data_IF_060347127953
#
_entry.id   IF_060347127953
#
_cell.length_a   1.000
_cell.length_b   1.000
_cell.length_c   1.000
_cell.angle_alpha   90.00
_cell.angle_beta   90.00
_cell.angle_gamma   90.00
#
_symmetry.space_group_name_H-M   'P 1'
#
loop_
_entity.id
_entity.type
_entity.pdbx_description
1 polymer ?
#
# COMPACT_ATOMS: atom_id res chain seq x y z
N UNK A 1 31.46 4.94 -73.26
CA UNK A 1 31.65 3.68 -72.13
C UNK A 1 31.62 4.92 -70.93
N UNK A 2 30.61 5.14 -70.20
CA UNK A 2 30.61 5.61 -68.99
C UNK A 2 29.04 5.37 -68.66
N UNK A 3 28.92 4.55 -68.01
CA UNK A 3 27.55 4.12 -67.16
C UNK A 3 27.00 5.21 -66.26
N UNK A 4 26.20 5.68 -66.34
CA UNK A 4 25.45 6.81 -65.00
C UNK A 4 24.88 5.71 -63.99
N UNK A 5 25.61 5.64 -62.70
CA UNK A 5 24.40 5.56 -61.46
C UNK A 5 23.21 6.46 -61.11
N UNK A 6 21.83 5.53 -61.71
CA UNK A 6 20.88 6.80 -60.41
C UNK A 6 20.91 6.80 -59.42
N UNK A 7 21.06 7.13 -58.07
CA UNK A 7 21.10 7.06 -56.59
C UNK A 7 19.26 7.11 -56.08
N UNK A 8 19.26 5.63 -56.45
CA UNK A 8 17.55 5.52 -55.82
C UNK A 8 17.39 5.97 -54.57
N UNK A 9 16.51 7.20 -54.63
CA UNK A 9 16.12 7.46 -52.93
C UNK A 9 15.34 6.83 -52.22
N UNK A 10 15.68 5.88 -50.86
CA UNK A 10 14.46 5.07 -50.52
C UNK A 10 14.03 5.63 -49.65
N UNK A 11 12.89 6.50 -49.47
CA UNK A 11 12.14 7.48 -48.32
C UNK A 11 12.09 5.94 -47.90
N UNK A 12 12.67 5.58 -46.20
CA UNK A 12 11.31 5.14 -45.55
C UNK A 12 10.86 5.69 -44.95
N UNK A 13 9.44 5.75 -44.83
CA UNK A 13 8.20 5.78 -44.48
C UNK A 13 8.45 5.04 -42.87
N UNK A 14 8.48 5.77 -41.77
CA UNK A 14 8.24 5.46 -40.43
C UNK A 14 6.64 5.21 -40.69
N UNK A 15 6.00 3.86 -40.39
CA UNK A 15 4.50 3.41 -39.98
C UNK A 15 5.32 3.54 -39.13
N UNK A 16 4.48 4.53 -38.33
CA UNK A 16 4.16 5.08 -37.13
C UNK A 16 2.80 3.52 -36.10
N UNK A 17 3.22 2.83 -35.76
CA UNK A 17 2.44 1.63 -35.10
C UNK A 17 1.12 2.89 -34.18
N UNK A 18 0.51 2.92 -35.18
CA UNK A 18 -0.96 3.64 -35.01
C UNK A 18 -1.68 2.49 -33.87
N UNK A 19 -1.61 2.06 -32.82
CA UNK A 19 -2.72 1.66 -32.32
C UNK A 19 -3.94 2.04 -31.85
N UNK A 20 -4.91 1.47 -32.44
CA UNK A 20 -6.43 2.69 -32.49
C UNK A 20 -6.40 3.29 -30.82
N UNK A 21 -6.90 3.99 -30.86
CA UNK A 21 -7.23 4.78 -29.75
C UNK A 21 -8.37 4.14 -29.03
N UNK A 22 -8.42 3.77 -27.67
CA UNK A 22 -8.80 2.77 -26.58
C UNK A 22 -9.98 3.79 -25.84
N UNK A 23 -11.19 4.10 -26.79
CA UNK A 23 -11.63 4.84 -26.64
C UNK A 23 -13.01 4.34 -24.78
N UNK A 24 -11.92 4.64 -24.10
CA UNK A 24 -12.60 4.79 -22.37
C UNK A 24 -14.29 5.57 -21.78
N UNK A 25 -15.14 4.44 -22.53
CA UNK A 25 -16.11 5.37 -22.31
C UNK A 25 -16.57 5.07 -20.79
N UNK A 26 -16.33 6.48 -20.38
CA UNK A 26 -16.79 6.86 -18.98
C UNK A 26 -18.29 6.76 -18.08
N UNK A 27 -18.82 5.36 -17.49
CA UNK A 27 -19.87 5.29 -17.19
C UNK A 27 -20.57 6.64 -16.86
N UNK A 28 -21.63 7.27 -17.15
CA UNK A 28 -22.45 8.25 -16.99
C UNK A 28 -23.25 8.33 -15.80
N UNK A 29 -23.38 8.90 -14.83
CA UNK A 29 -23.90 8.88 -12.96
C UNK A 29 -25.24 8.27 -13.59
N UNK A 30 -25.52 7.41 -12.50
CA UNK A 30 -26.61 6.59 -12.00
C UNK A 30 -27.83 7.92 -11.80
N UNK A 31 -28.89 7.92 -13.04
CA UNK A 31 -30.08 8.72 -12.51
C UNK A 31 -30.90 7.41 -12.25
N UNK A 32 -32.20 8.41 -11.10
CA UNK A 32 -33.26 7.50 -10.76
C UNK A 32 -33.48 7.51 -9.31
N UNK A 33 -34.24 6.27 -8.65
CA UNK A 33 -34.46 6.35 -7.66
C UNK A 33 -35.06 4.63 -6.99
N UNK A 34 -34.98 4.52 -5.48
CA UNK A 34 -35.36 3.20 -5.64
C UNK A 34 -36.71 3.36 -4.69
N UNK A 35 -37.42 3.17 -3.92
CA UNK A 35 -38.76 3.25 -3.01
C UNK A 35 -38.34 1.71 -2.07
N UNK A 36 -38.37 1.76 -1.03
CA UNK A 36 -38.21 0.88 -0.38
C UNK A 36 -39.17 0.95 1.22
N UNK A 37 -39.50 -0.67 1.30
CA UNK A 37 -40.64 -0.36 2.67
C UNK A 37 -40.34 -1.27 3.78
N UNK A 38 -40.23 -0.93 5.33
CA UNK A 38 -40.01 -1.58 5.72
C UNK A 38 -40.90 -2.46 6.67
N UNK A 39 -40.80 -3.76 7.31
CA UNK A 39 -41.55 -4.44 7.73
C UNK A 39 -41.39 -4.38 9.44
N UNK A 40 -41.95 -4.08 10.40
CA UNK A 40 -41.35 -3.89 11.53
C UNK A 40 -41.37 -5.43 12.60
N UNK A 41 -42.96 -5.80 11.34
CA UNK A 41 -42.80 -6.98 12.11
C UNK A 41 -41.76 -8.16 11.52
N UNK A 42 -41.22 -8.25 10.24
CA UNK A 42 -40.46 -9.07 10.03
C UNK A 42 -38.82 -8.36 10.19
N UNK A 43 -38.52 -7.16 10.31
CA UNK A 43 -37.66 -6.69 10.82
C UNK A 43 -36.52 -6.66 9.71
N UNK A 44 -37.43 -6.10 8.04
CA UNK A 44 -36.73 -5.93 7.05
C UNK A 44 -37.33 -5.40 5.80
N UNK A 45 -36.33 -4.24 5.34
CA UNK A 45 -36.76 -3.54 4.20
C UNK A 45 -36.83 -4.84 3.46
N UNK A 46 -37.91 -4.46 2.51
CA UNK A 46 -38.27 -5.33 1.12
C UNK A 46 -37.85 -3.88 0.02
N UNK A 47 -37.45 -3.97 -1.00
CA UNK A 47 -37.67 -3.13 -2.04
C UNK A 47 -39.19 -3.18 -2.78
N UNK A 48 -39.80 -1.89 -2.34
CA UNK A 48 -41.39 -1.72 -3.37
C UNK A 48 -41.02 -1.43 -5.12
N UNK A 49 -40.09 -0.14 -5.35
CA UNK A 49 -39.97 0.42 -6.81
C UNK A 49 -38.80 0.46 -7.12
N UNK A 50 -37.96 0.58 -8.45
CA UNK A 50 -36.74 0.97 -9.02
C UNK A 50 -37.42 2.15 -10.19
N UNK A 51 -36.46 3.03 -10.11
CA UNK A 51 -36.40 3.76 -11.35
C UNK A 51 -35.29 3.94 -12.06
N UNK A 52 -34.02 2.83 -11.49
CA UNK A 52 -33.29 2.96 -11.97
C UNK A 52 -32.44 2.71 -13.16
N UNK A 53 -31.84 3.72 -13.65
CA UNK A 53 -31.08 3.52 -15.38
C UNK A 53 -30.34 1.98 -15.62
N UNK A 54 -29.96 1.37 -17.04
CA UNK A 54 -29.26 0.28 -17.22
C UNK A 54 -28.09 0.02 -16.45
N UNK A 55 -27.62 -0.70 -15.93
CA UNK A 55 -26.13 -0.59 -15.61
C UNK A 55 -26.27 -0.25 -14.28
N UNK A 56 -27.15 0.27 -13.31
CA UNK A 56 -27.64 1.03 -11.92
C UNK A 56 -27.98 0.26 -11.30
N UNK A 57 -28.01 0.26 -9.56
CA UNK A 57 -29.36 -0.55 -8.76
C UNK A 57 -29.27 0.27 -7.62
N UNK A 58 -30.32 -0.18 -6.61
CA UNK A 58 -30.85 0.31 -6.01
C UNK A 58 -29.97 0.30 -4.13
N UNK A 59 -29.42 1.81 -4.00
CA UNK A 59 -28.80 1.62 -2.12
C UNK A 59 -29.76 1.72 -1.65
N UNK A 60 -29.79 0.29 -0.57
CA UNK A 60 -30.13 0.13 0.38
C UNK A 60 -30.76 1.48 1.61
N UNK A 61 -31.35 1.36 2.37
CA UNK A 61 -31.87 2.22 3.49
C UNK A 61 -30.81 1.90 4.45
N UNK A 62 -29.99 2.54 5.20
CA UNK A 62 -28.86 2.18 6.42
C UNK A 62 -29.16 1.97 8.11
N UNK A 63 -30.83 2.23 8.20
CA UNK A 63 -31.31 2.63 9.13
C UNK A 63 -32.79 1.26 9.58
N UNK A 64 -32.73 0.67 10.55
CA UNK A 64 -34.15 0.21 11.23
C UNK A 64 -35.02 1.35 12.09
N UNK A 65 -36.63 1.55 11.50
CA UNK A 65 -37.38 2.39 11.85
C UNK A 65 -38.35 1.20 13.21
N UNK A 66 -38.89 1.71 14.28
CA UNK A 66 -39.36 1.24 14.88
C UNK A 66 -40.62 0.36 14.70
N UNK A 67 -41.08 1.13 13.34
CA UNK A 67 -42.86 1.02 12.90
C UNK A 67 -42.59 0.57 11.44
N UNK A 68 -43.49 0.24 10.31
CA UNK A 68 -43.63 -0.18 9.33
C UNK A 68 -43.52 1.46 8.70
N UNK A 69 -42.23 1.61 7.62
CA UNK A 69 -42.16 2.80 7.16
C UNK A 69 -41.73 2.55 5.85
N UNK A 70 -41.46 3.88 4.27
CA UNK A 70 -41.10 3.96 3.53
C UNK A 70 -39.98 4.89 3.26
N UNK A 71 -39.20 4.63 2.34
CA UNK A 71 -38.20 5.93 2.35
C UNK A 71 -37.85 5.41 0.57
N UNK A 72 -36.99 6.38 0.56
CA UNK A 72 -36.24 6.52 -0.89
C UNK A 72 -35.16 6.84 -1.22
N UNK A 73 -34.17 5.78 -1.71
CA UNK A 73 -32.54 5.94 -1.97
C UNK A 73 -32.19 6.36 -3.46
N UNK A 74 -30.61 6.68 -3.61
CA UNK A 74 -30.71 6.88 -4.77
C UNK A 74 -30.10 5.24 -5.69
N UNK A 75 -29.79 5.44 -6.66
CA UNK A 75 -29.24 4.49 -7.37
C UNK A 75 -28.30 4.76 -7.48
N UNK A 76 -27.17 3.58 -7.29
CA UNK A 76 -26.00 3.73 -7.68
C UNK A 76 -25.18 2.68 -8.65
N UNK A 77 -23.76 2.95 -8.57
CA UNK A 77 -23.10 1.59 -9.74
C UNK A 77 -22.74 0.66 -9.40
N UNK A 78 -23.75 -0.26 -9.20
CA UNK A 78 -23.79 -1.68 -8.71
C UNK A 78 -23.89 -2.87 -9.29
N UNK A 79 -23.49 -3.90 -9.50
CA UNK A 79 -23.91 -5.00 -10.09
C UNK A 79 -25.60 -5.78 -9.89
N UNK A 80 -25.69 -5.46 -8.53
CA UNK A 80 -26.79 -5.83 -8.25
C UNK A 80 -27.52 -5.10 -6.64
N UNK A 81 -28.61 -4.85 -6.01
CA UNK A 81 -28.83 -3.72 -5.32
C UNK A 81 -28.03 -4.16 -4.01
N UNK A 82 -27.95 -3.36 -3.38
CA UNK A 82 -27.12 -3.60 -1.86
C UNK A 82 -28.24 -4.22 -1.31
N UNK A 83 -27.85 -5.13 0.18
CA UNK A 83 -28.68 -5.67 1.00
C UNK A 83 -28.67 -4.88 1.84
N UNK A 84 -30.17 -5.12 2.00
CA UNK A 84 -30.54 -4.20 3.55
C UNK A 84 -30.20 -4.39 4.73
N UNK A 85 -29.12 -3.52 6.23
CA UNK A 85 -28.99 -3.65 6.98
C UNK A 85 -30.51 -4.89 7.40
N UNK A 86 -29.91 -6.27 8.85
CA UNK A 86 -30.27 -7.12 9.15
C UNK A 86 -31.12 -6.56 10.40
N UNK A 87 -32.37 -6.19 10.54
CA UNK A 87 -32.61 -5.04 11.55
C UNK A 87 -33.47 -6.30 12.63
N UNK A 88 -33.07 -7.24 13.30
CA UNK A 88 -32.82 -8.71 13.47
C UNK A 88 -32.46 -8.43 14.81
N UNK A 89 -31.16 -7.94 15.24
CA UNK A 89 -30.62 -7.43 16.41
C UNK A 89 -31.64 -6.41 17.34
N UNK A 90 -30.76 -6.46 18.83
CA UNK A 90 -31.57 -5.34 19.51
C UNK A 90 -30.66 -4.31 19.34
N UNK A 91 -31.66 -3.05 18.93
CA UNK A 91 -31.14 -2.25 17.49
C UNK A 91 -30.33 -1.19 19.36
N UNK A 92 -29.48 -0.71 19.57
CA UNK A 92 -29.26 0.07 20.27
C UNK A 92 -29.13 1.04 19.73
N UNK A 93 -31.20 2.10 19.94
CA UNK A 93 -31.95 2.81 19.46
C UNK A 93 -30.74 3.94 19.54
N UNK A 94 -30.34 4.68 17.98
CA UNK A 94 -29.67 5.80 18.48
C UNK A 94 -30.06 6.91 18.66
N UNK A 95 -29.83 7.62 19.32
CA UNK A 95 -30.64 8.82 20.20
C UNK A 95 -30.78 9.60 19.41
N UNK A 96 -32.17 10.23 19.37
CA UNK A 96 -32.82 11.38 18.58
C UNK A 96 -32.00 12.23 17.85
N UNK A 97 -31.42 12.15 16.58
CA UNK A 97 -30.98 13.31 16.31
C UNK A 97 -31.40 14.46 16.31
N UNK A 98 -31.09 15.18 17.74
CA UNK A 98 -32.00 16.48 17.71
C UNK A 98 -31.35 17.44 16.40
N UNK A 99 -32.26 18.32 15.87
CA UNK A 99 -31.65 19.56 14.89
C UNK A 99 -31.85 20.59 15.71
N UNK A 100 -30.55 20.50 16.15
CA UNK A 100 -30.45 22.09 17.00
C UNK A 100 -30.73 23.39 15.70
N UNK A 101 -31.83 23.71 16.20
CA UNK A 101 -31.94 24.73 14.88
C UNK A 101 -31.58 25.65 16.29
N UNK A 102 -30.60 26.09 15.89
CA UNK A 102 -30.14 27.43 16.21
C UNK A 102 -30.35 28.97 16.10
N UNK A 103 -31.73 28.91 16.84
CA UNK A 103 -32.19 30.59 16.97
C UNK A 103 -31.16 31.71 17.00
N UNK A 104 -31.52 32.15 16.24
CA UNK A 104 -30.38 33.25 15.43
C UNK A 104 -29.64 34.15 16.82
N UNK A 105 -28.36 33.57 17.75
CA UNK A 105 -28.12 34.32 18.67
C UNK A 105 -28.55 36.16 18.89
N UNK A 106 -28.77 36.73 19.87
CA UNK A 106 -29.47 37.58 20.08
C UNK A 106 -28.31 39.13 19.37
N UNK A 107 -27.53 38.65 18.95
CA UNK A 107 -26.23 39.51 18.40
C UNK A 107 -25.80 39.92 16.74
N UNK A 108 -26.96 39.17 16.08
CA UNK A 108 -27.41 39.32 14.13
C UNK A 108 -28.13 40.16 14.17
N UNK A 109 -28.82 41.50 14.65
CA UNK A 109 -30.24 42.22 14.25
C UNK A 109 -29.23 43.61 13.91
N UNK A 110 -27.90 43.80 14.14
CA UNK A 110 -27.67 45.65 13.85
C UNK A 110 -27.16 45.77 12.37
N UNK A 111 -27.11 44.73 11.35
CA UNK A 111 -26.66 44.94 10.41
C UNK A 111 -25.45 45.35 9.56
N UNK A 112 -25.00 45.55 8.34
CA UNK A 112 -23.56 45.97 7.90
C UNK A 112 -24.17 46.87 6.66
N UNK A 113 -23.31 48.05 6.79
CA UNK A 113 -23.30 48.99 5.59
C UNK A 113 -22.29 48.69 4.98
N UNK A 114 -22.36 48.44 3.49
CA UNK A 114 -22.12 48.79 2.46
C UNK A 114 -21.78 50.21 1.71
N UNK A 115 -20.59 50.65 1.50
CA UNK A 115 -20.62 51.85 0.16
C UNK A 115 -20.37 51.35 -0.74
N UNK A 116 -20.54 51.67 -2.30
CA UNK A 116 -20.13 51.18 -3.68
C UNK A 116 -19.07 51.96 -3.99
N UNK A 117 -18.10 51.78 -4.16
CA UNK A 117 -16.79 52.28 -4.70
C UNK A 117 -16.64 51.75 -6.17
N UNK A 118 -16.42 53.28 -7.18
CA UNK A 118 -16.52 53.09 -8.49
C UNK A 118 -15.70 52.48 -9.08
N UNK A 119 -14.30 51.56 -8.89
CA UNK A 119 -13.85 50.60 -9.03
C UNK A 119 -13.12 49.56 -8.59
N UNK A 120 -14.07 49.47 -7.26
CA UNK A 120 -13.37 48.32 -6.33
C UNK A 120 -14.47 47.81 -6.11
N UNK A 121 -16.14 48.06 -6.20
CA UNK A 121 -17.17 47.13 -5.77
C UNK A 121 -17.77 47.47 -4.54
N UNK A 122 -18.32 46.48 -4.02
CA UNK A 122 -19.28 46.82 -2.40
C UNK A 122 -18.08 46.47 -1.29
N UNK A 123 -17.72 48.19 -0.51
CA UNK A 123 -17.03 47.86 0.25
C UNK A 123 -17.05 48.33 1.72
N UNK A 124 -17.49 47.27 2.54
CA UNK A 124 -17.58 47.10 4.10
C UNK A 124 -17.32 48.30 5.01
N UNK A 125 -18.31 49.69 4.79
CA UNK A 125 -18.19 50.68 5.70
C UNK A 125 -18.52 50.42 7.48
N UNK A 126 -19.30 49.88 7.51
CA UNK A 126 -19.40 49.49 9.33
C UNK A 126 -20.02 48.01 9.52
N UNK A 127 -19.58 47.68 10.25
CA UNK A 127 -19.45 46.00 10.67
C UNK A 127 -20.65 45.87 12.22
N UNK A 128 -21.95 46.28 12.25
CA UNK A 128 -22.48 46.31 13.31
C UNK A 128 -23.07 44.61 13.87
N UNK A 129 -22.27 43.74 13.19
CA UNK A 129 -22.44 42.50 13.19
C UNK A 129 -22.01 42.11 14.54
N UNK A 130 -22.56 41.19 15.56
CA UNK A 130 -21.55 40.52 16.41
C UNK A 130 -20.04 39.44 15.64
N UNK A 131 -19.23 39.15 16.45
CA UNK A 131 -18.00 38.74 16.24
C UNK A 131 -18.21 37.09 15.26
N UNK A 132 -19.67 36.78 15.65
CA UNK A 132 -20.06 35.53 15.11
C UNK A 132 -20.88 35.38 14.37
N UNK A 133 -21.30 36.46 13.65
CA UNK A 133 -22.62 36.72 12.61
C UNK A 133 -21.19 37.55 11.45
N UNK A 134 -21.26 36.85 10.75
CA UNK A 134 -20.93 37.27 9.42
C UNK A 134 -21.60 38.60 8.46
N UNK A 135 -20.96 39.84 7.78
CA UNK A 135 -21.75 40.18 7.11
C UNK A 135 -22.04 39.61 5.40
N UNK A 136 -23.15 39.81 4.90
CA UNK A 136 -23.64 39.46 4.12
C UNK A 136 -23.46 40.17 2.96
N UNK A 137 -22.56 39.77 2.16
CA UNK A 137 -22.60 41.03 0.79
C UNK A 137 -24.04 41.40 0.46
N UNK A 138 -23.84 42.89 -0.47
CA UNK A 138 -24.94 42.94 -1.17
C UNK A 138 -25.51 42.46 -2.34
N UNK A 139 -26.68 42.05 -2.36
CA UNK A 139 -27.29 41.13 -4.00
C UNK A 139 -27.08 41.94 -5.05
N UNK A 140 -27.21 43.24 -5.20
CA UNK A 140 -27.27 44.16 -6.15
C UNK A 140 -26.05 44.50 -6.42
N UNK A 141 -25.49 44.51 -7.64
CA UNK A 141 -24.20 44.63 -8.01
C UNK A 141 -23.85 46.28 -8.19
N UNK A 142 -22.53 46.58 -7.67
CA UNK A 142 -22.48 48.37 -7.41
C UNK A 142 -22.21 48.55 -8.89
N UNK A 143 -22.97 49.58 -9.19
CA UNK A 143 -23.03 50.69 -10.36
C UNK A 143 -22.46 51.68 -10.54
N UNK A 144 -21.51 51.48 -9.35
CA UNK A 144 -20.33 52.70 -9.35
C UNK A 144 -20.67 54.58 -8.87
N UNK A 145 -21.88 54.03 -8.61
CA UNK A 145 -22.45 55.40 -7.57
C UNK A 145 -22.24 55.39 -6.53
N UNK A 146 -22.03 56.21 -5.88
CA UNK A 146 -21.41 56.29 -4.29
C UNK A 146 -22.49 55.75 -3.62
N UNK A 147 -23.15 54.90 -3.47
CA UNK A 147 -24.56 54.55 -2.92
C UNK A 147 -24.27 53.72 -1.82
N UNK A 148 -24.54 54.08 -0.52
CA UNK A 148 -24.95 52.83 0.61
C UNK A 148 -26.15 51.94 0.56
N UNK A 149 -26.04 50.55 0.91
CA UNK A 149 -26.90 49.91 1.16
C UNK A 149 -26.46 49.25 2.63
N UNK A 150 -27.49 48.32 3.12
CA UNK A 150 -27.60 47.77 4.46
C UNK A 150 -27.70 46.45 3.98
N UNK A 151 -26.83 45.50 4.40
CA UNK A 151 -27.48 43.76 4.66
C UNK A 151 -27.64 43.39 5.92
N UNK A 152 -28.25 42.22 5.95
CA UNK A 152 -28.42 41.72 7.78
C UNK A 152 -27.03 40.95 7.94
N UNK A 153 -26.71 40.82 9.14
CA UNK A 153 -26.00 39.76 9.62
C UNK A 153 -26.57 37.93 8.86
N UNK A 154 -25.65 37.40 8.63
CA UNK A 154 -25.64 36.06 7.94
C UNK A 154 -25.71 35.59 9.16
N UNK A 155 -26.44 34.34 9.98
CA UNK A 155 -26.11 33.43 11.17
C UNK A 155 -25.00 32.25 10.55
N UNK A 156 -24.11 32.40 11.33
CA UNK A 156 -23.19 31.36 10.50
C UNK A 156 -23.18 30.32 10.18
N UNK A 157 -23.07 29.78 9.35
CA UNK A 157 -23.90 28.29 8.59
C UNK A 157 -23.66 27.26 10.31
N UNK A 158 -24.85 26.16 10.03
CA UNK A 158 -25.11 24.96 10.91
C UNK A 158 -23.41 24.18 11.38
N UNK A 159 -22.45 24.29 12.04
CA UNK A 159 -21.62 23.70 12.70
C UNK A 159 -21.89 22.73 11.36
N UNK A 160 -21.00 21.92 10.72
CA UNK A 160 -20.55 20.42 9.93
C UNK A 160 -21.50 19.42 11.20
N UNK A 161 -22.40 18.58 10.68
CA UNK A 161 -22.84 17.62 11.29
C UNK A 161 -21.58 16.71 12.24
N UNK A 162 -21.31 15.96 13.14
CA UNK A 162 -20.87 15.22 13.24
C UNK A 162 -20.61 13.75 12.98
N UNK A 163 -19.30 13.43 12.33
CA UNK A 163 -19.63 12.54 11.16
C UNK A 163 -17.88 11.13 11.34
N UNK A 164 -18.13 10.16 11.28
CA UNK A 164 -17.01 9.57 11.00
C UNK A 164 -17.01 9.30 9.37
N UNK A 165 -15.37 9.21 9.16
CA UNK A 165 -14.98 8.74 7.98
C UNK A 165 -13.71 7.70 8.04
N UNK A 166 -13.36 7.12 6.93
CA UNK A 166 -13.08 6.45 6.19
C UNK A 166 -13.10 5.10 6.61
N UNK A 167 -12.30 4.08 6.92
CA UNK A 167 -12.37 2.96 6.86
C UNK A 167 -11.73 1.78 7.04
N UNK A 168 -12.03 0.25 7.52
CA UNK A 168 -11.12 -0.85 8.27
C UNK A 168 -11.06 -1.50 6.68
N UNK A 169 -10.23 -2.52 6.82
CA UNK A 169 -9.18 -3.10 5.54
C UNK A 169 -9.11 -4.07 6.61
N UNK A 170 -10.26 -5.74 6.17
CA UNK A 170 -9.68 -7.05 6.72
C UNK A 170 -9.43 -7.90 5.73
N UNK A 171 -8.46 -8.74 6.68
CA UNK A 171 -7.98 -9.85 5.96
C UNK A 171 -8.70 -11.57 6.49
N UNK A 172 -9.18 -12.20 5.78
CA UNK A 172 -9.45 -13.45 6.12
C UNK A 172 -8.30 -14.18 6.11
N UNK A 173 -7.93 -15.00 7.58
CA UNK A 173 -7.01 -15.77 7.74
C UNK A 173 -7.54 -17.51 8.14
N UNK A 174 -7.02 -18.14 7.23
CA UNK A 174 -7.24 -19.47 7.57
C UNK A 174 -6.02 -20.20 7.77
N UNK A 175 -6.24 -21.38 8.22
CA UNK A 175 -7.24 -22.11 9.20
C UNK A 175 -8.33 -21.92 10.26
N UNK A 176 -7.65 -20.52 10.86
CA UNK A 176 -8.23 -19.99 12.17
C UNK A 176 -9.38 -19.56 12.10
N UNK A 177 -10.01 -19.69 10.49
CA UNK A 177 -11.47 -18.79 10.27
C UNK A 177 -11.88 -17.28 11.26
N UNK A 178 -11.34 -16.24 10.74
CA UNK A 178 -11.50 -14.73 11.52
C UNK A 178 -10.74 -13.78 10.66
N UNK A 179 -11.66 -12.58 10.43
CA UNK A 179 -11.47 -11.78 9.83
C UNK A 179 -10.04 -10.63 10.92
N UNK A 180 -9.26 -10.91 10.34
CA UNK A 180 -7.68 -9.80 10.89
C UNK A 180 -7.79 -8.70 10.09
N UNK A 181 -7.55 -7.56 11.07
CA UNK A 181 -7.79 -6.15 10.72
C UNK A 181 -6.24 -5.79 10.28
N UNK A 182 -6.08 -5.10 9.12
CA UNK A 182 -5.17 -4.64 8.60
C UNK A 182 -4.97 -3.10 8.57
N UNK A 183 -6.46 -2.67 8.49
CA UNK A 183 -5.81 -1.18 8.71
C UNK A 183 -7.12 -0.73 9.23
N UNK A 184 -7.05 0.67 9.81
CA UNK A 184 -7.56 1.29 10.27
C UNK A 184 -7.97 2.64 10.34
N UNK A 185 -9.03 3.08 8.91
CA UNK A 185 -8.49 4.62 8.97
C UNK A 185 -9.85 5.20 9.58
N UNK A 186 -10.69 5.17 10.37
CA UNK A 186 -11.32 5.63 11.18
C UNK A 186 -11.38 6.82 11.60
N UNK A 187 -11.46 7.70 11.34
CA UNK A 187 -11.40 9.89 11.69
C UNK A 187 -12.69 10.06 12.33
N UNK A 188 -13.01 11.06 13.18
CA UNK A 188 -14.08 11.57 13.54
C UNK A 188 -13.83 12.99 13.59
N UNK A 189 -15.19 13.32 13.37
CA UNK A 189 -15.17 15.24 13.14
C UNK A 189 -16.19 15.49 14.03
N UNK A 190 -15.87 15.65 15.04
CA UNK A 190 -16.74 16.64 16.20
C UNK A 190 -17.72 14.65 16.84
N UNK A 191 -17.35 13.56 16.64
CA UNK A 191 -17.37 12.80 17.10
C UNK A 191 -16.11 11.98 17.60
N UNK A 192 -16.09 11.48 19.38
CA UNK A 192 -14.67 10.81 19.71
C UNK A 192 -14.37 9.34 19.31
N UNK A 193 -15.41 8.63 18.88
CA UNK A 193 -15.73 7.21 18.72
C UNK A 193 -16.07 6.64 17.53
N UNK A 194 -15.23 7.11 16.31
CA UNK A 194 -15.59 6.38 15.12
C UNK A 194 -14.74 4.94 15.52
N UNK A 195 -15.70 4.01 14.85
CA UNK A 195 -15.46 2.41 14.76
C UNK A 195 -15.99 1.91 13.43
N UNK A 196 -15.60 0.71 13.21
CA UNK A 196 -15.88 0.08 12.12
C UNK A 196 -15.76 -1.61 12.84
N UNK A 197 -16.96 -2.46 12.02
CA UNK A 197 -16.91 -3.69 12.51
C UNK A 197 -16.02 -4.50 11.24
N UNK A 198 -15.78 -5.88 11.55
CA UNK A 198 -15.50 -6.80 10.57
C UNK A 198 -16.72 -6.93 9.71
N UNK A 199 -16.41 -7.82 8.95
CA UNK A 199 -17.35 -8.21 7.81
C UNK A 199 -18.28 -8.72 8.48
N UNK A 200 -19.63 -9.15 8.06
CA UNK A 200 -20.92 -9.74 9.03
C UNK A 200 -20.42 -11.36 8.12
N UNK A 201 -20.28 -11.62 6.77
CA UNK A 201 -20.06 -13.11 6.98
C UNK A 201 -18.67 -13.20 6.66
N UNK A 202 -18.53 -14.39 7.28
CA UNK A 202 -16.96 -15.17 7.01
C UNK A 202 -16.34 -15.24 5.86
N UNK A 203 -15.25 -15.03 5.55
CA UNK A 203 -14.71 -15.39 4.34
C UNK A 203 -14.71 -16.53 4.07
N UNK A 204 -13.99 -16.84 2.68
CA UNK A 204 -14.32 -18.28 1.89
C UNK A 204 -12.59 -18.37 2.01
N UNK A 205 -11.75 -17.84 1.90
CA UNK A 205 -10.32 -18.10 0.92
C UNK A 205 -9.56 -17.16 1.76
N UNK A 206 -8.21 -17.81 2.46
CA UNK A 206 -7.30 -17.32 2.97
C UNK A 206 -7.04 -15.98 2.22
N UNK A 207 -6.39 -14.92 2.53
CA UNK A 207 -6.47 -13.54 2.16
C UNK A 207 -7.35 -12.82 1.49
N UNK A 208 -8.66 -13.33 1.26
CA UNK A 208 -9.87 -12.68 1.19
C UNK A 208 -9.81 -11.59 1.82
N UNK A 209 -10.16 -10.35 0.88
CA UNK A 209 -10.05 -8.79 1.88
C UNK A 209 -11.64 -8.15 1.83
N UNK A 210 -11.55 -7.68 2.52
CA UNK A 210 -13.16 -6.42 2.54
C UNK A 210 -12.81 -5.49 3.34
N UNK A 211 -13.97 -4.18 3.31
CA UNK A 211 -13.68 -3.51 3.66
C UNK A 211 -14.88 -2.86 3.96
N UNK A 212 -14.94 -2.53 5.70
CA UNK A 212 -15.81 -2.27 5.93
C UNK A 212 -15.88 -0.10 6.27
N UNK A 213 -16.98 0.40 6.20
CA UNK A 213 -17.33 1.43 6.31
C UNK A 213 -17.07 2.34 7.78
N UNK A 214 -16.52 3.64 8.16
CA UNK A 214 -16.87 3.53 9.58
C UNK A 214 -17.97 4.54 10.09
N UNK A 215 -18.05 3.91 11.10
CA UNK A 215 -19.86 5.07 11.75
C UNK A 215 -19.18 5.38 13.80
N UNK A 216 -20.19 6.07 13.88
CA UNK A 216 -19.84 6.35 15.18
C UNK A 216 -20.66 5.12 16.48
N UNK A 217 -19.47 4.96 17.03
CA UNK A 217 -20.10 3.73 17.81
C UNK A 217 -20.08 4.39 19.38
N UNK A 218 -21.86 3.75 19.91
CA UNK A 218 -22.23 4.44 20.59
C UNK A 218 -21.51 4.86 22.21
N UNK A 219 -21.95 5.36 22.99
CA UNK A 219 -21.08 6.33 24.40
C UNK A 219 -20.71 5.21 25.28
N UNK A 220 -19.32 5.01 25.74
CA UNK A 220 -18.57 3.84 26.16
C UNK A 220 -19.66 3.71 27.70
N UNK A 221 -20.58 4.14 27.74
CA UNK A 221 -21.31 3.81 29.34
C UNK A 221 -22.10 2.84 28.82
N UNK A 222 -22.10 2.46 28.03
CA UNK A 222 -23.14 1.10 27.85
C UNK A 222 -22.13 0.16 27.29
N UNK A 223 -21.82 -0.75 27.95
CA UNK A 223 -20.97 -2.02 27.81
C UNK A 223 -21.45 -2.64 26.22
N UNK A 224 -20.50 -2.72 25.50
CA UNK A 224 -20.64 -3.92 24.22
C UNK A 224 -21.17 -5.07 24.88
N UNK A 225 -22.06 -5.84 24.18
CA UNK A 225 -22.75 -7.18 24.99
C UNK A 225 -21.70 -8.90 23.89
N UNK A 226 -20.37 -8.44 23.21
CA UNK A 226 -19.32 -8.99 22.95
C UNK A 226 -18.13 -9.31 23.32
N UNK A 227 -17.71 -9.13 24.47
CA UNK A 227 -16.77 -9.94 25.06
C UNK A 227 -16.15 -9.84 26.29
N UNK A 228 -15.23 -10.49 26.77
CA UNK A 228 -15.02 -10.55 28.55
C UNK A 228 -13.82 -10.11 28.45
N UNK A 229 -13.54 -9.41 29.83
CA UNK A 229 -12.14 -8.99 29.85
C UNK A 229 -11.50 -9.77 30.87
N UNK A 230 -10.12 -9.64 29.99
CA UNK A 230 -8.97 -9.93 30.98
C UNK A 230 -7.77 -8.57 31.52
N UNK A 231 -8.47 -7.93 31.84
CA UNK A 231 -6.76 -6.89 32.31
C UNK A 231 -5.92 -7.51 33.07
N UNK A 232 -4.54 -7.01 32.13
CA UNK A 232 -3.38 -6.96 32.94
C UNK A 232 -3.07 -5.33 33.14
N UNK A 233 -2.88 -4.82 33.90
CA UNK A 233 -2.51 -3.06 34.34
C UNK A 233 -1.02 -3.00 35.21
N UNK A 234 -0.14 -2.23 34.78
CA UNK A 234 1.14 -1.77 35.07
C UNK A 234 2.12 -1.39 34.35
N UNK A 235 2.46 -0.38 34.00
CA UNK A 235 2.72 0.88 34.99
C UNK A 235 3.45 1.70 34.46
N UNK A 236 3.65 3.36 34.74
CA UNK A 236 4.81 3.83 33.77
C UNK A 236 6.58 4.00 33.89
N UNK A 237 6.88 2.90 32.96
CA UNK A 237 8.08 2.74 32.18
C UNK A 237 8.56 3.08 31.22
N UNK A 238 9.69 3.95 30.58
CA UNK A 238 10.52 3.82 29.80
C UNK A 238 10.20 3.88 28.24
N UNK A 239 9.44 4.32 27.73
CA UNK A 239 9.37 4.48 26.29
C UNK A 239 9.30 3.43 25.30
N UNK A 240 9.16 2.39 25.45
CA UNK A 240 9.24 1.58 24.85
C UNK A 240 7.97 -0.08 25.26
N UNK A 241 7.31 0.56 25.34
CA UNK A 241 6.26 -0.38 26.21
C UNK A 241 5.22 -0.87 24.66
N UNK A 242 5.03 -2.06 24.47
CA UNK A 242 3.72 -2.24 23.31
C UNK A 242 4.60 -3.69 22.44
N UNK A 243 4.34 -4.26 21.56
CA UNK A 243 4.29 -5.41 21.01
C UNK A 243 4.53 -5.16 19.47
N UNK A 244 5.62 -6.02 18.57
CA UNK A 244 5.72 -6.00 17.31
C UNK A 244 4.76 -7.21 17.02
N UNK A 245 4.57 -6.94 15.28
CA UNK A 245 4.38 -8.75 14.88
C UNK A 245 5.35 -9.23 13.94
N UNK A 246 5.63 -10.28 14.32
CA UNK A 246 6.75 -10.92 13.11
C UNK A 246 5.97 -11.57 12.49
N UNK A 247 6.37 -12.04 11.09
CA UNK A 247 6.11 -13.02 10.31
C UNK A 247 7.35 -14.09 9.67
N UNK A 248 7.21 -14.99 9.42
CA UNK A 248 7.93 -15.81 9.00
C UNK A 248 7.55 -16.39 7.36
N UNK A 249 8.53 -15.89 6.43
CA UNK A 249 8.26 -16.44 4.86
C UNK A 249 9.10 -17.72 4.72
N UNK A 250 10.48 -17.64 5.81
CA UNK A 250 10.69 -19.40 5.47
C UNK A 250 10.41 -20.26 6.03
N UNK A 251 9.50 -19.96 7.17
CA UNK A 251 8.99 -20.98 7.88
C UNK A 251 10.12 -21.46 8.82
N UNK A 252 11.13 -21.21 8.89
CA UNK A 252 12.43 -21.58 9.43
C UNK A 252 12.68 -20.55 11.00
N UNK A 253 12.68 -18.95 10.65
CA UNK A 253 13.10 -17.73 11.19
C UNK A 253 12.07 -17.17 10.97
N UNK A 254 11.67 -16.26 12.11
CA UNK A 254 11.39 -15.18 12.26
C UNK A 254 11.93 -13.50 11.64
N UNK A 255 11.27 -13.81 10.22
CA UNK A 255 12.49 -12.61 9.25
C UNK A 255 12.00 -11.47 8.66
N UNK A 256 10.39 -11.59 9.00
CA UNK A 256 9.53 -10.31 8.71
C UNK A 256 9.24 -9.66 9.88
N UNK A 257 9.62 -8.12 9.93
CA UNK A 257 8.31 -7.50 10.40
C UNK A 257 7.06 -6.87 10.09
N UNK A 258 6.14 -7.45 10.14
CA UNK A 258 4.72 -7.11 9.58
C UNK A 258 4.39 -5.38 10.80
N UNK A 259 4.39 -5.50 11.69
CA UNK A 259 4.58 -4.07 12.30
C UNK A 259 5.55 -3.94 13.40
N UNK A 260 5.85 -2.57 12.73
CA UNK A 260 7.44 -2.28 13.54
C UNK A 260 6.51 -1.48 15.03
N UNK A 261 7.80 -1.51 15.83
CA UNK A 261 7.64 -0.73 16.99
C UNK A 261 7.88 1.04 16.73
N UNK A 262 7.02 2.15 17.55
CA UNK A 262 8.32 3.38 17.04
C UNK A 262 9.05 3.46 17.95
N UNK A 263 9.56 4.19 17.64
CA UNK A 263 11.34 4.15 18.18
C UNK A 263 12.03 3.34 19.04
N UNK A 264 11.99 1.99 18.72
CA UNK A 264 12.11 0.82 19.32
C UNK A 264 12.67 0.00 18.78
N UNK A 265 13.41 -1.11 18.70
CA UNK A 265 13.42 -2.70 18.29
C UNK A 265 12.76 -3.78 18.79
N UNK A 266 12.08 -4.49 17.85
CA UNK A 266 11.70 -5.66 17.67
C UNK A 266 12.79 -7.09 18.27
N UNK A 267 12.23 -7.24 19.45
CA UNK A 267 13.12 -8.59 19.69
C UNK A 267 11.96 -9.92 19.30
N UNK A 268 12.45 -10.75 18.29
CA UNK A 268 11.64 -11.90 17.74
C UNK A 268 10.84 -12.92 18.89
N UNK A 269 9.68 -13.87 18.37
CA UNK A 269 9.47 -14.46 19.52
C UNK A 269 10.30 -15.54 19.85
N UNK A 270 9.97 -16.08 21.11
CA UNK A 270 10.74 -17.40 21.54
C UNK A 270 9.91 -18.09 20.84
N UNK A 271 10.96 -18.74 20.43
CA UNK A 271 10.30 -20.19 19.66
C UNK A 271 10.76 -20.27 18.14
N UNK A 272 10.84 -21.13 17.00
CA UNK A 272 10.81 -21.68 15.74
C UNK A 272 9.16 -21.19 15.19
N UNK A 273 8.79 -20.56 14.09
CA UNK A 273 7.65 -20.20 13.59
C UNK A 273 7.42 -22.23 12.68
N UNK A 274 6.14 -22.44 12.58
CA UNK A 274 5.51 -23.73 12.29
C UNK A 274 5.01 -23.61 10.99
N UNK A 275 5.52 -22.67 10.18
CA UNK A 275 5.61 -22.70 8.96
C UNK A 275 5.63 -21.40 7.90
N UNK A 276 5.80 -21.59 6.79
CA UNK A 276 5.85 -20.29 5.91
C UNK A 276 4.21 -19.67 6.16
N UNK A 277 4.40 -18.21 6.81
CA UNK A 277 3.25 -17.79 7.31
C UNK A 277 2.95 -17.87 9.02
N UNK A 278 3.75 -17.97 9.11
CA UNK A 278 3.39 -17.95 10.71
C UNK A 278 3.74 -16.74 11.03
N UNK A 279 2.73 -15.87 12.22
CA UNK A 279 3.09 -14.93 13.08
C UNK A 279 2.99 -15.05 14.26
N UNK A 280 3.72 -14.48 15.23
CA UNK A 280 3.87 -13.68 16.27
C UNK A 280 4.05 -12.42 17.11
N UNK A 281 3.52 -12.24 17.75
CA UNK A 281 3.82 -11.09 18.94
C UNK A 281 5.86 -10.84 19.24
N UNK A 282 5.98 -10.50 19.16
CA UNK A 282 7.28 -10.24 20.08
C UNK A 282 7.80 -8.65 20.49
N UNK A 283 7.67 -8.65 21.88
CA UNK A 283 8.05 -7.37 22.83
C UNK A 283 9.03 -6.33 22.17
N UNK A 284 8.18 -4.96 21.92
CA UNK A 284 9.37 -3.66 22.17
C UNK A 284 10.63 -3.57 22.87
N UNK A 285 11.88 -3.93 22.53
CA UNK A 285 13.08 -3.36 23.55
C UNK A 285 13.35 -2.20 22.75
N UNK A 286 14.52 -1.60 24.39
CA UNK A 286 14.81 -0.48 23.84
C UNK A 286 15.95 -0.64 23.11
N UNK A 287 16.28 -0.27 21.85
CA UNK A 287 17.45 0.03 20.67
C UNK A 287 18.55 -0.08 21.19
N UNK A 288 19.48 -1.09 21.40
CA UNK A 288 20.98 -1.44 22.36
C UNK A 288 21.94 -0.87 20.87
N UNK A 289 22.13 0.45 21.04
CA UNK A 289 23.27 1.12 20.06
C UNK A 289 25.05 0.05 20.69
N UNK A 290 25.18 -0.99 20.44
CA UNK A 290 26.24 -1.54 21.21
C UNK A 290 27.42 -1.03 20.40
N UNK A 291 28.20 0.02 20.98
CA UNK A 291 29.33 0.55 20.33
C UNK A 291 30.67 -0.61 21.38
N UNK A 292 30.73 -1.74 20.62
CA UNK A 292 31.55 -2.56 21.55
C UNK A 292 33.19 -1.93 20.05
N UNK A 293 34.48 -1.78 20.69
CA UNK A 293 35.65 -1.73 19.91
C UNK A 293 36.07 -3.08 19.37
N UNK A 294 35.73 -3.49 18.51
CA UNK A 294 36.35 -4.53 18.03
C UNK A 294 37.25 -4.23 17.21
N UNK A 295 38.73 -4.98 16.82
CA UNK A 295 38.99 -4.60 15.62
C UNK A 295 39.01 -5.34 14.90
N UNK A 296 38.51 -4.88 13.44
CA UNK A 296 38.19 -5.97 12.55
C UNK A 296 39.14 -5.44 11.53
N UNK A 297 39.53 -6.34 11.21
CA UNK A 297 40.27 -6.74 9.64
C UNK A 297 39.01 -6.75 8.46
N UNK A 298 38.45 -5.27 8.05
CA UNK A 298 37.66 -5.47 6.88
C UNK A 298 38.63 -5.87 6.18
N UNK A 299 38.11 -6.52 5.16
CA UNK A 299 38.22 -6.12 3.44
C UNK A 299 37.26 -5.72 2.76
N UNK A 300 37.61 -4.51 2.43
CA UNK A 300 37.12 -3.25 1.87
C UNK A 300 36.46 -3.67 0.52
N UNK A 301 35.30 -4.04 0.76
CA UNK A 301 33.95 -4.26 -0.68
C UNK A 301 34.26 -3.14 -1.40
N UNK A 302 33.67 -3.28 -2.75
CA UNK A 302 33.97 -2.28 -3.64
C UNK A 302 32.65 -0.97 -3.25
N UNK A 303 32.77 0.28 -3.33
CA UNK A 303 31.96 0.92 -2.80
C UNK A 303 31.00 1.15 -4.12
N UNK A 304 29.76 1.01 -4.07
CA UNK A 304 28.60 0.60 -5.39
C UNK A 304 28.51 1.85 -5.95
N UNK A 305 27.28 2.11 -6.47
CA UNK A 305 26.78 3.77 -7.03
C UNK A 305 25.76 4.64 -6.08
N UNK A 306 25.87 5.63 -6.26
CA UNK A 306 24.23 6.21 -6.32
C UNK A 306 23.72 6.89 -7.30
N UNK A 307 22.53 7.39 -7.27
CA UNK A 307 21.50 7.65 -8.08
C UNK A 307 20.79 8.92 -7.81
N UNK A 308 20.81 9.80 -8.49
CA UNK A 308 20.94 11.07 -8.32
C UNK A 308 19.50 11.41 -9.77
N UNK A 309 18.08 11.86 -9.18
CA UNK A 309 17.37 12.26 -9.88
C UNK A 309 17.55 14.17 -9.77
N UNK A 310 17.45 14.63 -11.27
CA UNK A 310 17.55 16.25 -11.62
C UNK A 310 15.96 16.51 -11.31
N UNK A 311 16.01 17.41 -10.85
CA UNK A 311 14.95 18.41 -9.97
C UNK A 311 14.05 18.99 -11.61
N UNK A 312 12.41 18.77 -11.46
CA UNK A 312 11.84 19.60 -12.52
C UNK A 312 12.06 20.91 -12.76
N UNK A 313 12.87 22.08 -12.53
CA UNK A 313 13.16 23.51 -12.31
C UNK A 313 14.33 23.28 -13.36
N UNK A 314 14.95 21.71 -13.48
CA UNK A 314 16.40 21.74 -14.64
C UNK A 314 17.46 22.20 -13.53
N UNK A 315 17.28 22.48 -12.38
CA UNK A 315 18.57 22.70 -11.70
C UNK A 315 19.08 21.98 -10.55
N UNK A 316 19.79 21.67 -10.09
CA UNK A 316 20.44 20.55 -8.93
C UNK A 316 19.44 19.41 -9.09
N UNK A 317 20.37 18.22 -8.42
CA UNK A 317 19.56 16.71 -8.56
C UNK A 317 19.58 16.52 -6.80
N UNK A 318 18.28 15.68 -6.43
CA UNK A 318 18.45 15.08 -5.45
C UNK A 318 18.61 13.87 -5.23
N UNK A 319 18.60 13.25 -4.28
CA UNK A 319 18.99 11.52 -4.22
C UNK A 319 17.83 10.85 -4.18
N UNK A 320 17.93 9.81 -4.49
CA UNK A 320 16.80 8.52 -4.69
C UNK A 320 17.46 7.18 -4.18
N UNK A 321 18.80 6.64 -4.41
CA UNK A 321 18.92 5.54 -4.16
C UNK A 321 20.27 5.19 -4.02
N UNK A 322 20.97 4.74 -3.10
CA UNK A 322 21.97 4.21 -3.05
C UNK A 322 22.17 2.21 -2.93
N UNK A 323 23.78 2.17 -3.59
CA UNK A 323 23.78 0.74 -3.56
C UNK A 323 25.33 0.89 -2.80
N UNK A 324 25.62 1.48 -1.95
CA UNK A 324 26.90 2.12 -1.37
C UNK A 324 26.86 0.75 -0.08
N UNK A 325 28.00 0.17 -0.53
CA UNK A 325 28.86 -0.70 0.81
C UNK A 325 28.87 -0.08 2.23
N UNK A 326 28.88 -0.87 3.27
CA UNK A 326 29.78 -0.85 4.42
C UNK A 326 30.65 0.06 4.59
N UNK A 327 30.74 1.92 4.86
CA UNK A 327 31.88 2.08 4.74
C UNK A 327 32.13 3.41 3.80
N UNK A 328 30.93 3.10 2.78
CA UNK A 328 31.30 4.17 1.59
C UNK A 328 29.86 5.03 1.70
N UNK A 329 30.12 6.76 1.33
CA UNK A 329 28.84 7.39 1.34
C UNK A 329 28.44 8.01 -0.11
N UNK A 330 27.57 8.45 -0.12
CA UNK A 330 27.51 9.24 -1.67
C UNK A 330 27.84 10.59 -1.64
N UNK A 331 28.88 11.08 -2.54
CA UNK A 331 29.49 12.27 -2.51
C UNK A 331 27.98 13.27 -2.81
N UNK A 332 28.12 14.45 -1.94
CA UNK A 332 27.30 15.72 -2.70
C UNK A 332 27.40 16.27 -4.11
N UNK A 333 26.50 16.14 -4.75
CA UNK A 333 26.26 16.62 -6.12
C UNK A 333 26.96 18.08 -5.74
N UNK A 334 27.45 18.72 -6.57
CA UNK A 334 27.53 20.41 -6.42
C UNK A 334 26.20 20.93 -7.23
N UNK A 335 25.26 21.87 -6.35
CA UNK A 335 23.74 22.03 -6.88
C UNK A 335 23.65 22.88 -8.46
N UNK A 336 24.81 23.48 -8.38
CA UNK A 336 24.85 24.76 -9.44
C UNK A 336 24.99 24.17 -10.83
N UNK A 337 24.78 22.72 -10.92
CA UNK A 337 24.87 22.18 -12.62
C UNK A 337 23.11 22.61 -13.28
N UNK A 338 23.14 22.76 -14.26
CA UNK A 338 22.31 22.87 -15.07
C UNK A 338 21.78 21.44 -15.65
N UNK A 339 20.27 20.77 -15.26
CA UNK A 339 20.31 19.14 -15.49
C UNK A 339 19.22 19.36 -16.53
N UNK A 340 18.99 18.21 -17.52
CA UNK A 340 17.85 18.46 -18.07
C UNK A 340 16.46 17.38 -16.64
N UNK A 341 15.25 18.26 -16.83
CA UNK A 341 14.18 17.75 -15.61
C UNK A 341 13.53 16.56 -15.99
N UNK A 342 14.34 15.29 -14.66
CA UNK A 342 13.72 14.20 -14.81
C UNK A 342 14.80 12.85 -15.11
N UNK A 343 16.30 13.75 -15.77
CA UNK A 343 17.46 13.10 -16.16
C UNK A 343 17.79 12.00 -14.91
N UNK A 344 18.85 11.07 -14.82
CA UNK A 344 19.16 10.23 -14.17
C UNK A 344 20.49 10.41 -13.92
N UNK A 345 21.69 10.57 -12.68
CA UNK A 345 22.81 10.63 -12.69
C UNK A 345 23.63 9.02 -11.64
N UNK A 346 24.15 8.66 -12.17
CA UNK A 346 25.07 7.74 -11.24
C UNK A 346 26.24 8.41 -10.68
N UNK A 347 26.77 8.13 -9.53
CA UNK A 347 28.13 8.80 -8.85
C UNK A 347 28.58 7.61 -8.43
N UNK A 348 29.95 7.48 -8.22
CA UNK A 348 30.34 6.22 -7.22
C UNK A 348 30.65 6.73 -6.00
N UNK A 349 30.35 5.47 -4.97
CA UNK A 349 30.34 6.04 -3.76
C UNK A 349 32.08 6.14 -3.06
N UNK A 350 31.90 6.93 -2.68
CA UNK A 350 33.37 7.17 -2.12
C UNK A 350 33.39 7.09 -0.41
N UNK A 351 34.53 6.97 0.03
CA UNK A 351 34.85 6.50 1.57
C UNK A 351 34.42 7.56 2.27
N UNK A 352 34.49 8.84 1.72
CA UNK A 352 34.71 10.69 2.36
C UNK A 352 33.00 11.07 2.39
N UNK A 353 31.92 9.57 1.92
CA UNK A 353 31.09 10.86 1.26
C UNK A 353 29.99 10.94 2.76
N UNK A 354 29.26 12.05 2.42
CA UNK A 354 28.46 13.05 3.56
C UNK A 354 27.44 11.97 3.73
N UNK A 355 26.54 11.39 2.82
CA UNK A 355 25.14 10.57 3.09
C UNK A 355 25.71 9.07 3.34
N UNK A 356 25.22 8.15 4.44
CA UNK A 356 25.39 7.34 4.68
C UNK A 356 24.61 6.51 3.76
N UNK A 357 25.47 5.32 3.08
CA UNK A 357 24.48 4.48 2.53
C UNK A 357 24.00 2.97 3.67
N UNK A 358 23.01 2.40 2.66
CA UNK A 358 22.12 1.52 3.98
C UNK A 358 23.10 0.39 4.02
N UNK A 359 23.45 -0.15 5.35
CA UNK A 359 24.04 -0.92 6.03
C UNK A 359 23.54 -2.29 5.48
N UNK A 360 24.32 -3.23 4.73
CA UNK A 360 23.91 -4.76 4.20
C UNK A 360 24.96 -5.52 5.28
N UNK A 361 24.33 -6.15 6.04
CA UNK A 361 24.95 -7.23 6.82
C UNK A 361 24.59 -8.35 6.19
N UNK A 362 25.75 -9.88 5.71
CA UNK A 362 26.00 -10.27 5.19
C UNK A 362 26.80 -11.42 6.25
N UNK A 363 25.62 -12.15 6.75
CA UNK A 363 25.97 -13.71 7.68
C UNK A 363 26.47 -14.22 7.14
N UNK A 364 27.65 -14.83 7.22
CA UNK A 364 28.54 -16.47 6.84
C UNK A 364 27.76 -17.54 7.73
N UNK A 365 27.26 -17.89 7.68
CA UNK A 365 27.30 -19.09 8.83
C UNK A 365 27.96 -20.30 8.31
N UNK A 366 29.05 -20.59 9.17
CA UNK A 366 30.12 -21.77 9.42
C UNK A 366 28.95 -22.83 9.79
N UNK A 367 29.04 -24.46 9.34
CA UNK A 367 28.11 -24.91 10.08
C UNK A 367 28.93 -26.01 11.63
N UNK A 368 28.56 -26.19 12.73
CA UNK A 368 29.00 -26.67 13.62
C UNK A 368 29.31 -28.34 13.73
N UNK A 369 30.07 -28.50 14.07
CA UNK A 369 29.85 -30.26 13.63
C UNK A 369 28.99 -30.83 14.75
N UNK A 370 28.45 -32.09 14.25
CA UNK A 370 27.37 -32.61 14.61
C UNK A 370 27.82 -33.95 16.19
N UNK A 371 27.29 -33.72 17.27
CA UNK A 371 27.36 -34.73 17.81
C UNK A 371 26.45 -35.74 18.22
N UNK A 372 26.94 -37.21 17.60
CA UNK A 372 26.16 -38.03 18.05
C UNK A 372 26.12 -38.82 19.38
N UNK A 373 24.60 -39.25 19.50
CA UNK A 373 24.67 -39.57 21.07
C UNK A 373 23.74 -41.18 20.74
N UNK A 374 24.20 -41.78 21.22
CA UNK A 374 23.91 -43.95 21.28
C UNK A 374 23.41 -43.58 22.31
N UNK A 375 21.91 -44.13 22.02
CA UNK A 375 20.69 -45.09 23.30
C UNK A 375 21.04 -46.50 23.32
N UNK A 376 21.73 -46.61 24.22
CA UNK A 376 21.79 -48.29 24.26
C UNK A 376 20.42 -48.82 25.36
N UNK A 377 19.49 -49.68 24.53
CA UNK A 377 18.23 -50.51 25.55
C UNK A 377 18.63 -51.62 25.32
N UNK A 378 18.67 -52.45 26.99
CA UNK A 378 18.64 -53.47 27.21
C UNK A 378 17.26 -54.17 27.02
N UNK A 379 16.88 -55.73 26.27
CA UNK A 379 16.26 -56.45 25.60
C UNK A 379 16.63 -57.75 26.62
N UNK A 380 14.89 -57.85 27.26
CA UNK A 380 15.25 -59.36 27.86
C UNK A 380 15.36 -60.85 27.09
N UNK A 381 15.58 -62.25 27.25
CA UNK A 381 16.35 -63.21 27.02
C UNK A 381 15.03 -63.89 26.13
N UNK A 382 15.04 -64.23 25.09
CA UNK A 382 14.67 -65.19 24.13
C UNK A 382 14.92 -66.41 24.16
N UNK A 383 13.81 -67.41 24.78
CA UNK A 383 14.15 -69.41 24.39
C UNK A 383 14.62 -69.79 22.77
N UNK A 384 15.04 -70.84 23.51
CA UNK A 384 15.71 -71.54 22.43
C UNK A 384 14.73 -72.37 22.34
N UNK A 385 14.12 -72.93 20.83
CA UNK A 385 13.68 -73.58 20.16
C UNK A 385 14.38 -74.25 18.89
N UNK A 386 14.69 -75.82 18.45
CA UNK A 386 15.37 -76.38 17.57
C UNK A 386 14.26 -77.42 16.76
N UNK A 387 13.94 -76.85 15.69
CA UNK A 387 14.24 -77.50 14.16
C UNK A 387 14.81 -76.96 12.90
N UNK A 388 15.26 -77.74 12.06
CA UNK A 388 15.46 -78.78 11.72
C UNK A 388 14.80 -78.97 10.15
N UNK A 389 16.05 -79.13 9.16
CA UNK A 389 15.90 -79.42 8.13
C UNK A 389 16.19 -78.19 6.87
N UNK A 390 17.14 -78.89 5.90
CA UNK A 390 17.06 -78.51 4.12
C UNK A 390 17.46 -77.67 3.48
N UNK A 391 18.66 -78.31 3.23
CA UNK A 391 19.56 -77.79 2.17
C UNK A 391 18.94 -77.80 0.70
N UNK A 392 19.77 -76.52 -0.35
CA UNK A 392 19.74 -76.06 -1.55
C UNK A 392 20.43 -74.55 -2.13
N UNK A 393 21.54 -74.87 -2.49
CA UNK A 393 22.57 -73.79 -3.34
C UNK A 393 22.28 -73.71 -4.56
N UNK A 394 23.01 -72.90 -5.77
CA UNK A 394 22.85 -71.62 -5.68
C UNK A 394 22.44 -71.00 -6.77
N UNK A 395 22.54 -69.33 -7.13
CA UNK A 395 22.95 -68.88 -8.07
C UNK A 395 21.81 -67.53 -8.79
N UNK A 396 22.63 -66.34 -8.93
CA UNK A 396 22.04 -65.79 -9.93
C UNK A 396 22.59 -64.19 -9.79
N UNK A 397 23.61 -63.66 -10.13
CA UNK A 397 24.08 -62.56 -9.91
C UNK A 397 23.51 -61.77 -11.45
N UNK A 398 22.97 -60.24 -11.13
CA UNK A 398 22.48 -59.52 -12.16
C UNK A 398 22.31 -58.33 -11.81
N UNK A 399 24.10 -57.48 -12.31
CA UNK A 399 23.84 -56.34 -12.18
C UNK A 399 23.34 -55.50 -13.39
N UNK A 400 22.62 -54.14 -12.99
CA UNK A 400 22.04 -53.45 -14.21
C UNK A 400 22.59 -52.01 -14.27
N UNK A 401 23.23 -51.99 -15.11
CA UNK A 401 23.71 -51.13 -16.41
C UNK A 401 23.13 -49.30 -15.67
N UNK A 402 23.56 -48.32 -15.78
CA UNK A 402 23.33 -47.25 -15.94
C UNK A 402 23.42 -46.50 -16.99
N UNK A 403 22.42 -45.68 -18.16
CA UNK A 403 22.78 -45.36 -19.68
C UNK A 403 21.26 -44.33 -19.50
N UNK A 404 21.82 -42.89 -19.25
CA UNK A 404 22.29 -42.05 -20.55
C UNK A 404 21.69 -41.62 -21.23
N UNK A 405 21.45 -40.55 -21.39
CA UNK A 405 20.86 -39.92 -22.73
C UNK A 405 18.71 -39.58 -22.38
N UNK A 406 18.36 -38.57 -22.95
CA UNK A 406 19.13 -37.22 -23.82
C UNK A 406 18.05 -36.10 -23.72
N UNK A 407 18.76 -34.80 -23.75
CA UNK A 407 17.82 -33.51 -23.62
C UNK A 407 17.60 -34.08 -25.03
N UNK A 408 16.12 -32.94 -25.09
CA UNK A 408 15.44 -32.76 -26.30
C UNK A 408 14.43 -31.38 -26.24
N UNK A 409 15.33 -30.02 -26.76
CA UNK A 409 14.76 -28.74 -26.57
C UNK A 409 13.90 -28.26 -27.53
N UNK A 410 12.78 -27.63 -26.84
CA UNK A 410 11.40 -27.45 -28.03
C UNK A 410 11.24 -25.80 -27.93
N UNK A 411 11.34 -25.22 -28.98
CA UNK A 411 11.41 -23.98 -29.39
C UNK A 411 9.93 -23.08 -28.66
N UNK A 412 10.25 -22.02 -28.15
CA UNK A 412 9.15 -21.03 -28.26
C UNK A 412 8.88 -20.47 -27.21
N UNK A 413 9.96 -18.90 -26.86
CA UNK A 413 9.82 -18.39 -25.76
C UNK A 413 10.26 -16.89 -27.01
N UNK A 414 9.60 -15.61 -26.62
CA UNK A 414 9.44 -14.14 -26.81
C UNK A 414 10.30 -13.27 -27.10
N UNK A 415 10.83 -13.25 -28.32
CA UNK A 415 12.33 -12.48 -28.76
C UNK A 415 12.07 -11.31 -28.61
N UNK A 416 12.73 -10.37 -27.25
CA UNK A 416 12.73 -8.92 -26.90
C UNK A 416 13.86 -8.47 -27.30
N UNK A 417 13.29 -7.21 -28.53
CA UNK A 417 13.80 -6.61 -29.33
C UNK A 417 14.41 -5.50 -28.03
N UNK A 418 16.14 -5.45 -27.88
CA UNK A 418 16.50 -4.11 -27.75
C UNK A 418 16.39 -2.77 -28.73
N UNK A 419 15.97 -2.34 -28.25
CA UNK A 419 15.83 -0.40 -28.77
C UNK A 419 17.34 0.08 -29.02
N UNK A 420 17.67 0.77 -29.89
CA UNK A 420 18.99 0.87 -30.39
C UNK A 420 19.79 1.99 -29.36
N UNK A 421 20.64 1.88 -29.11
CA UNK A 421 21.59 3.24 -28.55
C UNK A 421 21.40 4.45 -29.27
N UNK A 422 21.85 5.67 -28.98
CA UNK A 422 21.08 7.12 -29.98
C UNK A 422 22.87 7.04 -30.89
N UNK A 423 22.96 6.06 -31.77
CA UNK A 423 23.90 6.76 -32.95
C UNK A 423 24.36 5.11 -33.67
N UNK A 424 23.58 5.14 -34.48
CA UNK A 424 23.41 4.28 -35.93
C UNK A 424 24.36 3.55 -36.40
N UNK A 425 24.96 2.80 -35.37
CA UNK A 425 26.41 2.07 -35.63
C UNK A 425 26.67 0.84 -34.77
N UNK A 426 26.27 -0.43 -35.12
CA UNK A 426 26.13 -1.72 -34.46
C UNK A 426 27.13 -1.77 -33.66
N UNK A 427 27.51 -2.20 -32.65
CA UNK A 427 28.54 -2.49 -31.62
C UNK A 427 27.90 -3.45 -31.12
N UNK A 428 29.13 -4.76 -30.71
CA UNK A 428 28.95 -5.92 -30.07
C UNK A 428 29.00 -5.89 -28.34
N UNK A 429 27.98 -5.91 -27.79
CA UNK A 429 28.03 -6.50 -26.23
C UNK A 429 28.30 -8.10 -25.99
N UNK A 430 29.44 -7.91 -25.44
CA UNK A 430 30.02 -9.26 -24.51
C UNK A 430 29.83 -8.77 -23.00
N UNK A 431 29.24 -9.84 -22.13
CA UNK A 431 28.70 -9.92 -20.61
C UNK A 431 27.57 -10.16 -20.32
N UNK A 432 27.94 -11.07 -18.74
CA UNK A 432 26.57 -11.46 -18.72
C UNK A 432 25.29 -10.42 -17.84
N UNK A 433 23.91 -10.26 -18.51
CA UNK A 433 22.74 -10.10 -18.21
C UNK A 433 22.23 -10.06 -17.34
N UNK A 434 21.88 -9.33 -15.82
CA UNK A 434 21.70 -10.15 -14.58
C UNK A 434 20.09 -8.66 -14.57
N UNK A 435 19.42 -9.62 -14.48
CA UNK A 435 17.74 -8.45 -14.41
C UNK A 435 17.54 -9.11 -12.65
N UNK A 436 16.98 -8.19 -11.99
CA UNK A 436 16.42 -8.39 -10.64
C UNK A 436 15.48 -7.89 -10.89
N UNK A 437 14.26 -8.34 -10.05
CA UNK A 437 12.89 -8.15 -10.14
C UNK A 437 12.17 -7.94 -8.47
N UNK A 438 11.39 -6.59 -8.67
CA UNK A 438 11.46 -6.30 -7.43
C UNK A 438 9.73 -5.65 -7.54
N UNK A 439 9.08 -6.40 -6.77
CA UNK A 439 7.58 -6.37 -6.89
C UNK A 439 6.79 -6.51 -8.48
N UNK A 440 5.22 -6.73 -7.95
CA UNK A 440 4.03 -6.70 -8.68
C UNK A 440 3.69 -5.74 -10.23
N UNK A 441 4.49 -4.94 -10.44
CA UNK A 441 4.40 -3.80 -11.74
C UNK A 441 5.79 -3.81 -12.59
N UNK A 442 5.62 -4.34 -13.81
CA UNK A 442 7.04 -4.01 -14.89
C UNK A 442 7.19 -3.46 -15.18
N UNK A 443 8.28 -2.49 -15.08
CA UNK A 443 8.53 -1.46 -15.63
C UNK A 443 10.21 -1.87 -16.07
N UNK A 444 10.50 -2.07 -17.49
CA UNK A 444 11.71 -1.91 -17.79
C UNK A 444 13.26 -1.11 -17.08
N UNK A 445 14.51 -1.19 -16.50
CA UNK A 445 14.95 -0.21 -16.22
C UNK A 445 16.46 -0.54 -17.04
N UNK A 446 17.07 0.20 -17.48
CA UNK A 446 18.01 0.21 -18.88
C UNK A 446 19.19 -1.02 -18.56
N UNK A 447 19.70 -1.41 -19.49
CA UNK A 447 20.62 -2.34 -19.68
C UNK A 447 21.65 -1.41 -19.44
N UNK A 448 22.29 -1.92 -18.62
CA UNK A 448 23.93 -0.97 -18.51
C UNK A 448 24.69 -1.62 -19.31
N UNK A 449 25.41 -1.62 -20.96
CA UNK A 449 26.49 -2.27 -21.61
C UNK A 449 27.70 -1.38 -21.17
N UNK A 450 29.15 -2.04 -20.85
CA UNK A 450 30.16 -1.17 -20.87
C UNK A 450 30.66 -1.25 -22.40
N UNK A 451 30.49 0.40 -23.46
CA UNK A 451 30.88 0.43 -24.58
C UNK A 451 32.60 1.10 -24.49
N UNK A 452 33.01 -0.17 -24.83
CA UNK A 452 34.77 -0.27 -24.54
C UNK A 452 34.54 0.48 -26.70
N UNK A 453 35.66 1.69 -26.22
CA UNK A 453 36.14 2.19 -27.81
C UNK A 453 36.66 1.12 -28.19
N UNK A 454 36.78 0.66 -29.64
CA UNK A 454 37.55 -0.02 -30.15
C UNK A 454 39.40 0.66 -30.06
N UNK A 455 40.32 -0.62 -30.08
CA UNK A 455 41.61 -0.57 -30.19
C UNK A 455 42.12 0.43 -31.41
N UNK A 456 42.72 1.93 -31.24
CA UNK A 456 42.91 2.46 -32.00
C UNK A 456 44.16 1.71 -32.91
N UNK A 457 44.27 1.40 -34.30
CA UNK A 457 45.24 0.98 -35.22
C UNK A 457 46.63 1.79 -35.12
N UNK A 458 47.45 1.28 -34.55
CA UNK A 458 48.88 1.30 -34.65
C UNK A 458 49.52 1.27 -36.32
N UNK A 459 50.13 2.38 -36.78
CA UNK A 459 50.54 2.70 -37.98
C UNK A 459 52.08 1.93 -37.69
N UNK A 460 51.94 0.97 -38.67
CA UNK A 460 53.04 0.33 -38.74
C UNK A 460 53.96 1.13 -39.39
N UNK A 461 54.99 1.91 -39.19
CA UNK A 461 56.17 2.53 -39.70
C UNK A 461 57.47 1.58 -39.63
N UNK A 462 57.16 0.58 -41.03
CA UNK A 462 58.34 0.23 -41.79
C UNK A 462 58.46 -0.91 -42.98
#
# INVERSE_FOLDING_TARGET
MGTGQAKGHVRHDHDHDRRPPTTTTTTGPCSGSCQWTYSASAKAWSRASSSCGTGCACLAPTFCPATDACTSTACGHFGTDQAPPFCGGATTTSGACTTTTTAPGPGCTAGCTWYCHPTRGWLLKNNGCAGSCPCGAPATPCTGSCEETSTPCVPPPPPPRPYCAGGCRWVWVTPENYWYKLSDSCAGVGVPNCYCDRPAPDGTECAEEASTLCYVHGSPTGSPPCSAVTTTTGGPGSGCEGTCLWGSSSGASWDTILRACPACDCAPPVGAPTGTCSQAEGPCVPGVTTTTPGATTTTAGTCGNCTYQCNHTGIGYHYVSSACGAGCGCPDIVVDSACAPGSFRALACRTDGTTPGPTTTTTTTTPAPTTTTTTTSAGPPATTTTSGGGTTTPGGGGSTTTSGGGGTTTPGGPSYFCQTCENGSPNFCSGVIVCTVIGAHYTMIDCVANCQTPPGTSTFLT
#
